data_IF_544402893929
#
_entry.id   IF_544402893929
#
_cell.length_a   1.000
_cell.length_b   1.000
_cell.length_c   1.000
_cell.angle_alpha   90.00
_cell.angle_beta   90.00
_cell.angle_gamma   90.00
#
_symmetry.space_group_name_H-M   'P 1'
#
loop_
_entity.id
_entity.type
_entity.pdbx_description
1 polymer ?
#
# COMPACT_ATOMS: atom_id res chain seq x y z
N UNK A 1 -10.25 -5.22 -4.27
CA UNK A 1 -11.17 -5.90 -4.00
C UNK A 1 -12.56 -5.21 -3.90
N UNK A 2 -12.16 -4.14 -4.52
CA UNK A 2 -13.39 -3.01 -5.46
C UNK A 2 -14.20 -2.24 -4.38
N UNK A 3 -13.37 -2.50 -3.20
CA UNK A 3 -14.39 -1.30 -1.95
C UNK A 3 -13.70 -0.07 -2.02
N UNK A 4 -14.46 0.69 -1.42
CA UNK A 4 -14.42 2.26 -0.60
C UNK A 4 -13.88 2.18 0.62
N UNK A 5 -12.99 2.85 1.07
CA UNK A 5 -12.18 3.47 2.58
C UNK A 5 -12.35 4.97 2.68
N UNK A 6 -12.92 5.35 3.91
CA UNK A 6 -12.78 6.64 4.08
C UNK A 6 -11.77 6.23 5.35
N UNK A 7 -10.54 8.11 5.48
CA UNK A 7 -9.98 7.98 7.05
C UNK A 7 -10.57 8.18 7.95
N UNK A 8 -12.30 8.21 8.10
CA UNK A 8 -12.68 8.33 9.46
C UNK A 8 -13.34 6.71 10.04
N UNK A 9 -13.17 5.76 9.05
CA UNK A 9 -12.44 4.41 9.18
C UNK A 9 -11.27 4.06 10.35
N UNK A 10 -10.60 4.71 9.63
CA UNK A 10 -9.14 4.30 10.29
C UNK A 10 -8.61 5.06 11.57
N UNK A 11 -9.65 5.59 12.15
CA UNK A 11 -9.82 6.20 13.41
C UNK A 11 -9.34 5.56 14.56
N UNK A 12 -8.43 5.80 15.12
CA UNK A 12 -7.64 5.05 16.30
C UNK A 12 -6.35 4.27 15.63
N UNK A 13 -6.01 3.80 14.49
CA UNK A 13 -5.11 3.51 14.06
C UNK A 13 -3.86 4.54 13.99
N UNK A 14 -2.61 4.59 13.66
CA UNK A 14 -1.66 4.99 12.71
C UNK A 14 -1.87 4.73 11.52
N UNK A 15 -1.91 5.11 10.62
CA UNK A 15 -2.25 4.74 9.04
C UNK A 15 -0.93 5.69 8.46
N UNK A 16 -0.13 5.09 7.48
CA UNK A 16 1.10 5.86 6.63
C UNK A 16 0.24 5.47 5.27
N UNK A 17 0.16 6.71 5.16
CA UNK A 17 0.03 7.29 3.06
C UNK A 17 0.85 7.28 2.42
N UNK A 18 1.16 6.35 1.48
CA UNK A 18 2.14 6.38 0.04
C UNK A 18 1.34 6.27 -1.04
N UNK A 19 1.62 7.74 -1.72
CA UNK A 19 1.60 8.04 -2.84
C UNK A 19 2.54 7.11 -3.99
N UNK A 20 1.70 6.68 -5.00
CA UNK A 20 2.81 5.73 -5.68
C UNK A 20 2.10 5.36 -6.80
N UNK A 21 3.37 5.08 -8.17
CA UNK A 21 3.39 4.61 -9.64
C UNK A 21 4.26 3.21 -10.22
N UNK A 22 4.03 2.28 -10.58
CA UNK A 22 4.36 1.21 -11.19
C UNK A 22 6.10 1.86 -11.33
N UNK A 23 5.68 2.43 -12.13
CA UNK A 23 6.99 3.13 -12.97
C UNK A 23 8.06 3.92 -12.56
N UNK A 24 7.91 4.37 -11.21
CA UNK A 24 8.68 5.36 -10.30
C UNK A 24 9.62 4.44 -9.98
N UNK A 25 10.79 5.05 -10.37
CA UNK A 25 12.05 4.14 -9.47
C UNK A 25 12.43 4.05 -7.75
N UNK A 26 12.26 5.52 -7.64
CA UNK A 26 12.41 5.47 -5.69
C UNK A 26 11.28 4.31 -4.91
N UNK A 27 10.04 4.86 -5.59
CA UNK A 27 8.61 3.74 -5.44
C UNK A 27 8.86 2.30 -4.84
N UNK A 28 9.63 1.92 -6.53
CA UNK A 28 10.07 0.89 -6.68
C UNK A 28 10.84 0.07 -5.31
N UNK A 29 11.92 1.24 -5.60
CA UNK A 29 12.61 0.66 -4.22
C UNK A 29 12.58 0.83 -2.97
N UNK A 30 11.41 1.25 -2.72
CA UNK A 30 10.47 1.14 -1.42
C UNK A 30 9.65 0.22 -1.36
N UNK A 31 9.14 -0.15 -1.93
CA UNK A 31 7.68 -1.13 -1.85
C UNK A 31 8.60 -2.46 -0.97
N UNK A 32 9.32 -2.96 -1.23
CA UNK A 32 10.05 -4.74 -0.11
C UNK A 32 10.52 -3.92 1.13
N UNK A 33 10.48 -2.55 1.77
CA UNK A 33 10.69 -1.80 2.58
C UNK A 33 9.62 -1.75 3.54
N UNK A 34 8.32 -1.15 2.47
CA UNK A 34 6.87 -0.88 3.06
C UNK A 34 6.33 -2.24 3.76
N UNK A 35 6.66 -3.40 2.60
CA UNK A 35 6.12 -4.72 3.06
C UNK A 35 6.78 -5.35 4.12
N UNK A 36 7.62 -5.01 4.47
CA UNK A 36 8.49 -5.45 6.07
C UNK A 36 7.74 -4.92 7.05
N UNK A 37 7.90 -3.33 6.77
CA UNK A 37 6.85 -2.50 7.55
C UNK A 37 5.78 -3.23 8.22
N UNK A 38 4.86 -2.77 6.98
CA UNK A 38 3.72 -3.40 7.09
C UNK A 38 3.42 -4.96 7.64
N UNK A 39 4.28 -6.15 7.14
CA UNK A 39 4.49 -7.23 8.13
C UNK A 39 4.49 -7.08 9.70
N UNK A 40 5.47 -6.39 9.95
CA UNK A 40 6.31 -5.78 11.64
C UNK A 40 4.70 -5.71 12.54
N UNK A 41 4.16 -4.01 11.89
CA UNK A 41 3.20 -4.02 12.87
C UNK A 41 1.64 -4.24 12.70
N UNK A 42 1.56 -5.02 11.60
CA UNK A 42 0.17 -5.84 11.43
C UNK A 42 -1.24 -6.28 12.39
N UNK A 43 -0.24 -6.10 13.70
CA UNK A 43 -0.75 -7.04 14.30
C UNK A 43 -1.28 -5.90 15.93
N UNK A 44 -0.95 -4.89 15.49
CA UNK A 44 -0.75 -3.51 16.10
C UNK A 44 -2.05 -2.57 15.40
N UNK A 45 -2.22 -1.20 15.94
CA UNK A 45 -3.15 -0.32 15.61
C UNK A 45 -2.30 0.15 14.74
N UNK A 46 -1.90 -0.23 13.14
CA UNK A 46 -1.31 0.78 12.27
C UNK A 46 -1.97 -0.58 10.97
N UNK A 47 -2.15 0.43 10.07
CA UNK A 47 -2.35 0.20 8.42
C UNK A 47 -1.48 1.19 7.76
N UNK A 48 -1.40 0.67 6.75
CA UNK A 48 -0.53 1.15 4.94
C UNK A 48 -1.61 1.26 3.82
N UNK A 49 -1.72 2.49 3.63
CA UNK A 49 -2.62 2.54 2.55
C UNK A 49 -1.40 3.31 1.15
N UNK A 50 -1.51 2.51 0.47
CA UNK A 50 -0.73 2.42 -0.72
C UNK A 50 -1.48 2.75 -2.25
N UNK A 51 -1.51 4.35 -2.31
CA UNK A 51 -2.47 4.89 -2.74
C UNK A 51 -1.80 5.25 -4.41
N UNK A 52 -2.00 4.27 -5.35
CA UNK A 52 -1.56 4.03 -7.20
C UNK A 52 -2.27 5.50 -7.23
N UNK A 53 -1.55 6.68 -8.61
CA UNK A 53 -1.44 7.90 -9.19
C UNK A 53 -2.36 7.42 -10.34
N UNK A 54 -3.37 7.32 -10.80
CA UNK A 54 -4.50 7.28 -11.70
C UNK A 54 -3.61 6.02 -13.27
N UNK A 55 -3.47 4.89 -12.21
CA UNK A 55 -3.53 3.92 -12.88
C UNK A 55 -3.91 2.57 -13.44
N UNK A 56 -3.92 2.10 -14.25
CA UNK A 56 -5.26 1.17 -14.43
C UNK A 56 -5.33 -0.04 -13.36
N UNK A 57 -6.51 -0.40 -12.62
CA UNK A 57 -6.30 -1.57 -12.26
C UNK A 57 -5.35 -2.86 -11.91
N UNK A 58 -5.44 -2.98 -12.84
CA UNK A 58 -4.93 -4.69 -13.42
C UNK A 58 -3.44 -4.22 -13.34
N UNK A 59 -2.64 -3.15 -13.75
CA UNK A 59 -1.67 -3.15 -14.12
C UNK A 59 -0.74 -2.94 -12.54
N UNK A 60 -1.68 -2.42 -11.42
CA UNK A 60 -1.38 -2.35 -10.13
C UNK A 60 -1.22 -3.64 -9.39
N UNK A 61 -2.36 -4.28 -9.63
CA UNK A 61 -2.61 -5.92 -9.04
C UNK A 61 -1.52 -6.51 -9.78
N UNK A 62 -0.60 -5.85 -10.82
CA UNK A 62 0.38 -7.40 -11.48
C UNK A 62 1.39 -6.93 -10.65
N UNK A 63 1.70 -5.68 -10.76
CA UNK A 63 2.86 -5.20 -9.87
C UNK A 63 2.64 -5.93 -8.45
N UNK A 64 1.69 -5.86 -7.37
CA UNK A 64 1.52 -6.04 -6.38
C UNK A 64 2.08 -7.60 -6.15
N UNK A 65 1.21 -8.16 -7.21
CA UNK A 65 1.99 -9.77 -7.28
C UNK A 65 3.51 -9.90 -7.79
N UNK A 66 4.02 -9.00 -8.27
CA UNK A 66 5.35 -8.90 -8.50
C UNK A 66 6.33 -9.04 -7.41
N UNK A 67 6.07 -8.08 -6.79
CA UNK A 67 6.41 -7.29 -5.12
C UNK A 67 5.49 -8.51 -4.05
N UNK A 68 4.92 -9.62 -4.03
CA UNK A 68 5.13 -9.94 -3.14
C UNK A 68 3.86 -8.99 -1.72
N UNK A 69 3.36 -8.09 -2.59
CA UNK A 69 2.54 -6.84 -1.37
C UNK A 69 1.48 -7.93 -0.34
N UNK A 70 1.33 -7.40 0.69
CA UNK A 70 0.53 -8.16 1.12
C UNK A 70 -0.67 -7.27 2.13
N UNK A 71 -0.37 -5.51 1.61
CA UNK A 71 -1.53 -4.49 2.03
C UNK A 71 -2.10 -4.20 1.17
#
# INVERSE_FOLDING_TARGET
DGGSITLSDLKGKVVLINFWTTWCPPCREEMPSLERLYRHFKYEDFTLLAVDIMENPETVKRFAKEYNLSF
#
